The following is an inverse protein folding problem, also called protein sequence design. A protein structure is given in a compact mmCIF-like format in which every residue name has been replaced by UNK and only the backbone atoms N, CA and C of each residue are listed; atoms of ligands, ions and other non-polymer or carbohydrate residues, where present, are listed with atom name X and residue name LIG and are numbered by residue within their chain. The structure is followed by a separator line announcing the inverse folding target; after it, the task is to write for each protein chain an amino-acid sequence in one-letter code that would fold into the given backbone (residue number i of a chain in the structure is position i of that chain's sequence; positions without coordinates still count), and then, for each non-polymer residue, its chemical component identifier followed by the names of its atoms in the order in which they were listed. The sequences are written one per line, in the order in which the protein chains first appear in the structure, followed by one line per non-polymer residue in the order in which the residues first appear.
data_IF_534980488293
#
_entry.id   IF_534980488293
#
_cell.length_a   1.000
_cell.length_b   1.000
_cell.length_c   1.000
_cell.angle_alpha   90.00
_cell.angle_beta   90.00
_cell.angle_gamma   90.00
#
_symmetry.space_group_name_H-M   'P 1'
#
loop_
_entity.id
_entity.type
_entity.pdbx_description
1 polymer ?
#
# COMPACT_ATOMS: atom_id res chain seq x y z
N UNK A 1 -26.17 27.75 -30.25
CA UNK A 1 -25.22 28.56 -29.93
C UNK A 1 -24.88 28.50 -28.57
N UNK A 2 -25.38 28.51 -27.70
CA UNK A 2 -25.94 28.15 -26.60
C UNK A 2 -24.86 27.60 -25.65
N UNK A 3 -24.25 26.56 -25.89
CA UNK A 3 -23.41 25.46 -25.56
C UNK A 3 -21.83 25.65 -25.07
N UNK A 4 -21.34 27.35 -25.69
CA UNK A 4 -19.84 27.65 -25.51
C UNK A 4 -19.86 28.98 -24.83
N UNK A 5 -21.07 29.18 -23.45
CA UNK A 5 -21.27 30.77 -22.94
C UNK A 5 -20.88 30.46 -21.76
N UNK A 6 -20.29 28.93 -21.22
CA UNK A 6 -19.88 28.56 -19.72
C UNK A 6 -18.95 27.67 -19.69
N UNK A 7 -17.92 27.41 -20.87
CA UNK A 7 -16.77 26.61 -20.33
C UNK A 7 -15.83 27.45 -20.14
N UNK A 8 -15.87 28.06 -19.96
CA UNK A 8 -14.79 29.52 -18.77
C UNK A 8 -15.37 28.97 -17.11
N UNK A 9 -16.29 28.39 -16.61
CA UNK A 9 -16.17 27.14 -15.64
C UNK A 9 -16.17 26.12 -14.98
N UNK A 10 -15.30 25.70 -16.21
CA UNK A 10 -14.99 23.90 -15.98
C UNK A 10 -13.57 24.00 -14.90
N UNK A 11 -13.04 25.10 -14.85
CA UNK A 11 -12.13 25.06 -14.07
C UNK A 11 -11.81 24.24 -12.42
N UNK A 12 -12.77 24.72 -11.62
CA UNK A 12 -13.13 23.96 -10.64
C UNK A 12 -13.02 22.49 -10.88
N UNK A 13 -13.88 21.84 -11.84
CA UNK A 13 -13.76 20.30 -12.36
C UNK A 13 -12.51 20.06 -12.09
N UNK A 14 -11.33 20.86 -13.50
CA UNK A 14 -10.78 20.01 -14.12
C UNK A 14 -9.46 20.22 -13.01
N UNK A 15 -9.57 21.48 -12.24
CA UNK A 15 -8.39 21.52 -10.92
C UNK A 15 -8.80 20.38 -9.74
N UNK A 16 -9.95 19.83 -9.64
CA UNK A 16 -10.24 18.81 -8.19
C UNK A 16 -9.44 17.87 -9.38
N UNK A 17 -9.89 17.09 -10.64
CA UNK A 17 -9.56 15.94 -11.08
C UNK A 17 -7.89 15.68 -11.51
N UNK A 18 -6.79 16.96 -11.40
CA UNK A 18 -5.65 16.57 -11.67
C UNK A 18 -4.69 16.35 -10.73
N UNK A 19 -5.19 16.95 -9.54
CA UNK A 19 -3.98 16.15 -8.40
C UNK A 19 -3.92 14.61 -8.34
N UNK A 20 -4.96 14.29 -8.23
CA UNK A 20 -5.27 12.48 -8.40
C UNK A 20 -4.52 12.15 -9.46
N UNK A 21 -4.78 12.02 -10.71
CA UNK A 21 -4.14 11.97 -12.13
C UNK A 21 -2.36 11.94 -11.95
N UNK A 22 -2.37 13.55 -11.15
CA UNK A 22 -0.91 13.81 -11.46
C UNK A 22 0.08 13.23 -10.15
N UNK A 23 -0.96 12.55 -8.91
CA UNK A 23 -0.33 11.98 -8.55
C UNK A 23 0.07 10.39 -8.55
N UNK A 24 -0.74 10.00 -9.22
CA UNK A 24 -0.99 8.43 -10.10
C UNK A 24 0.17 8.63 -10.61
N UNK A 25 0.47 9.81 -11.68
CA UNK A 25 1.61 9.56 -12.78
C UNK A 25 2.95 9.87 -12.53
N UNK A 26 3.30 10.59 -10.76
CA UNK A 26 4.36 10.52 -10.15
C UNK A 26 4.64 8.74 -9.80
N UNK A 27 4.20 8.00 -9.07
CA UNK A 27 3.86 6.76 -8.53
C UNK A 27 3.21 5.48 -9.14
N UNK A 28 3.13 5.54 -10.45
CA UNK A 28 2.92 4.80 -11.40
C UNK A 28 3.71 3.32 -11.46
N UNK A 29 4.74 3.52 -10.71
CA UNK A 29 5.71 2.51 -10.25
C UNK A 29 4.97 1.14 -9.41
N UNK A 30 3.92 1.74 -8.46
CA UNK A 30 3.69 1.11 -7.28
C UNK A 30 1.83 1.22 -6.80
N UNK A 31 1.50 2.37 -7.85
CA UNK A 31 -0.10 2.13 -8.23
C UNK A 31 -0.44 1.86 -9.62
N UNK A 32 -1.92 1.28 -9.12
CA UNK A 32 -2.93 0.74 -10.33
C UNK A 32 -3.34 2.30 -10.80
N UNK A 33 -4.15 2.31 -11.94
CA UNK A 33 -4.84 3.32 -12.18
C UNK A 33 -6.15 3.20 -11.80
N UNK A 34 -6.60 2.32 -11.50
CA UNK A 34 -8.00 1.73 -10.65
C UNK A 34 -8.11 2.77 -9.24
N UNK A 35 -6.71 3.15 -8.64
CA UNK A 35 -6.66 3.54 -7.07
C UNK A 35 -6.96 5.24 -7.49
N UNK A 36 -7.03 5.80 -8.55
CA UNK A 36 -7.36 7.06 -8.90
C UNK A 36 -8.69 7.53 -8.96
N UNK A 37 -9.81 6.54 -8.93
CA UNK A 37 -10.79 6.78 -9.23
C UNK A 37 -11.83 7.33 -7.56
N UNK A 38 -11.14 6.73 -6.41
CA UNK A 38 -11.96 7.18 -4.99
C UNK A 38 -11.13 8.81 -4.71
N UNK A 39 -10.28 9.02 -4.61
CA UNK A 39 -9.41 10.22 -4.83
C UNK A 39 -9.96 10.75 -6.11
N UNK A 40 -10.37 11.24 -7.07
CA UNK A 40 -11.28 11.62 -8.02
C UNK A 40 -12.60 11.94 -7.84
N UNK A 41 -13.30 10.71 -7.16
CA UNK A 41 -14.57 11.16 -6.24
C UNK A 41 -14.39 12.24 -5.14
N UNK A 42 -13.83 11.56 -3.96
CA UNK A 42 -13.39 12.64 -3.03
C UNK A 42 -13.26 14.19 -3.50
N UNK A 43 -12.37 14.64 -4.15
CA UNK A 43 -12.08 15.78 -4.96
C UNK A 43 -12.99 16.55 -5.70
N UNK A 44 -13.62 15.68 -6.35
CA UNK A 44 -14.83 16.14 -7.31
C UNK A 44 -16.14 16.69 -6.41
N UNK A 45 -16.04 15.91 -5.39
CA UNK A 45 -17.64 15.70 -4.31
C UNK A 45 -17.05 17.20 -3.43
N UNK A 46 -15.83 17.24 -2.68
CA UNK A 46 -15.21 18.31 -2.21
C UNK A 46 -15.52 19.68 -2.75
N UNK A 47 -14.99 19.69 -4.23
CA UNK A 47 -15.20 20.67 -5.04
C UNK A 47 -16.68 21.11 -5.43
N UNK A 48 -17.56 20.30 -5.62
CA UNK A 48 -18.80 20.57 -5.41
C UNK A 48 -20.13 20.99 -4.03
N UNK A 49 -19.40 20.39 -3.00
CA UNK A 49 -19.99 21.02 -2.21
C UNK A 49 -19.24 22.19 -1.65
N UNK A 50 -17.87 22.84 -1.63
CA UNK A 50 -17.34 23.92 -1.50
C UNK A 50 -17.46 24.54 -2.75
N UNK A 51 -17.88 24.64 -4.13
CA UNK A 51 -18.51 25.79 -4.76
C UNK A 51 -20.10 26.10 -4.75
N UNK A 52 -21.02 24.98 -4.69
CA UNK A 52 -22.44 25.32 -3.93
C UNK A 52 -22.24 26.73 -2.84
N UNK A 53 -22.18 25.94 -1.80
CA UNK A 53 -21.80 26.74 -0.51
C UNK A 53 -21.61 28.32 -0.80
N UNK A 54 -20.71 28.69 -1.51
CA UNK A 54 -19.40 29.75 -2.37
C UNK A 54 -20.50 30.47 -3.19
N UNK A 55 -21.30 29.43 -3.88
CA UNK A 55 -23.00 29.80 -4.69
C UNK A 55 -23.45 30.31 -4.36
N UNK A 56 -24.32 29.89 -3.08
CA UNK A 56 -25.40 30.25 -1.92
C UNK A 56 -24.93 31.96 -1.50
N UNK A 57 -23.71 31.55 -0.96
CA UNK A 57 -23.09 33.16 -0.08
C UNK A 57 -22.81 34.17 -0.80
N UNK A 58 -22.09 34.03 -1.98
CA UNK A 58 -21.24 34.79 -3.30
C UNK A 58 -22.51 35.29 -3.82
N UNK A 59 -23.54 34.66 -4.55
CA UNK A 59 -24.30 34.98 -5.36
C UNK A 59 -23.99 35.28 -6.78
N UNK A 60 -22.61 34.79 -7.26
CA UNK A 60 -22.06 35.39 -8.67
C UNK A 60 -21.15 33.75 -8.86
N UNK A 61 -21.71 33.30 -9.94
CA UNK A 61 -21.31 31.77 -10.77
C UNK A 61 -19.79 32.22 -10.73
N UNK A 62 -19.41 32.89 -11.23
CA UNK A 62 -17.65 33.19 -11.77
C UNK A 62 -17.12 33.45 -10.53
N UNK A 63 -17.17 34.11 -9.76
CA UNK A 63 -16.57 34.52 -8.29
C UNK A 63 -16.18 33.32 -7.67
N UNK A 64 -17.43 32.64 -7.41
CA UNK A 64 -17.71 31.77 -6.38
C UNK A 64 -17.02 29.58 -7.14
N UNK A 65 -16.80 29.99 -8.26
CA UNK A 65 -16.05 28.88 -9.08
C UNK A 65 -14.54 29.19 -9.21
N UNK A 66 -14.07 30.93 -9.05
CA UNK A 66 -12.51 31.29 -9.10
C UNK A 66 -12.01 31.13 -7.59
N UNK A 67 -12.83 31.39 -6.51
CA UNK A 67 -12.73 31.11 -5.31
C UNK A 67 -12.84 29.40 -4.97
N UNK A 68 -13.64 28.77 -5.15
CA UNK A 68 -13.61 27.47 -5.47
C UNK A 68 -12.20 26.63 -5.58
N UNK A 69 -11.61 27.17 -6.98
CA UNK A 69 -10.38 26.86 -7.75
C UNK A 69 -9.33 27.42 -7.01
N UNK A 70 -8.84 28.15 -6.71
CA UNK A 70 -8.12 28.78 -5.72
C UNK A 70 -8.42 28.35 -4.16
N UNK A 71 -9.37 27.82 -3.68
CA UNK A 71 -9.12 26.61 -2.39
C UNK A 71 -8.53 25.60 -2.71
N UNK A 72 -9.04 25.16 -3.92
CA UNK A 72 -8.84 23.41 -4.30
C UNK A 72 -7.35 23.30 -4.42
N UNK A 73 -6.74 24.74 -4.96
CA UNK A 73 -5.27 24.58 -5.36
C UNK A 73 -4.45 24.64 -4.22
N UNK A 74 -4.82 25.59 -3.26
CA UNK A 74 -4.02 25.36 -1.79
C UNK A 74 -4.20 24.48 -1.58
N UNK A 75 -5.42 23.18 -1.32
CA UNK A 75 -5.66 22.38 -0.19
C UNK A 75 -4.96 20.82 -0.82
N UNK A 76 -4.79 21.02 -2.19
CA UNK A 76 -3.92 20.09 -2.67
C UNK A 76 -2.15 20.39 -2.94
N UNK A 77 -1.86 21.79 -2.72
CA UNK A 77 -0.85 22.06 -2.95
C UNK A 77 0.44 21.98 -1.54
N UNK A 78 -0.82 21.74 -0.41
CA UNK A 78 -0.63 22.09 1.31
C UNK A 78 0.77 21.25 1.14
N UNK A 79 1.36 19.81 1.22
CA UNK A 79 2.57 19.24 1.57
C UNK A 79 3.72 19.88 0.55
N UNK A 80 3.52 20.24 -0.78
CA UNK A 80 4.69 20.87 -1.29
C UNK A 80 4.98 22.05 -0.96
N UNK A 81 3.90 23.03 -0.17
CA UNK A 81 4.41 24.65 0.31
C UNK A 81 4.99 24.29 1.67
N UNK A 82 4.61 23.49 2.59
CA UNK A 82 4.92 23.10 3.96
C UNK A 82 6.13 22.32 4.04
N UNK A 83 6.48 21.34 3.22
CA UNK A 83 7.95 20.64 2.71
C UNK A 83 8.74 21.39 2.45
N UNK A 84 8.50 22.58 1.29
CA UNK A 84 9.27 23.23 1.02
C UNK A 84 10.24 24.38 2.02
N UNK A 85 8.86 24.97 3.26
CA UNK A 85 9.37 25.31 4.47
C UNK A 85 10.29 24.55 5.15
N UNK A 86 9.83 23.32 5.64
CA UNK A 86 10.61 22.43 6.40
C UNK A 86 12.17 22.55 5.80
N UNK A 87 12.05 22.28 4.65
CA UNK A 87 13.23 21.73 4.36
C UNK A 87 14.17 22.91 4.19
N UNK A 88 13.62 24.56 4.45
CA UNK A 88 15.09 25.83 5.09
C UNK A 88 15.06 26.07 6.03
N UNK A 89 14.23 24.44 7.05
CA UNK A 89 14.89 24.96 8.41
C UNK A 89 16.28 24.78 9.10
N UNK A 90 16.97 24.41 8.24
CA UNK A 90 18.11 24.68 8.74
C UNK A 90 19.27 25.30 8.23
N UNK A 91 18.63 26.21 6.88
CA UNK A 91 19.27 27.61 6.47
C UNK A 91 19.00 28.70 6.82
N UNK A 92 17.72 29.36 7.43
CA UNK A 92 16.91 30.13 7.36
C UNK A 92 16.32 29.74 9.32
N UNK A 93 16.52 29.42 9.86
CA UNK A 93 16.21 28.35 11.75
C UNK A 93 14.96 29.49 11.86
N UNK A 94 15.58 30.73 12.60
CA UNK A 94 14.86 31.90 13.07
C UNK A 94 13.44 32.58 12.11
N UNK A 95 13.45 31.98 11.13
CA UNK A 95 12.08 32.10 10.09
C UNK A 95 11.51 31.07 10.31
N UNK A 96 12.04 29.65 9.52
CA UNK A 96 11.52 28.45 8.77
C UNK A 96 11.07 28.07 9.97
N UNK A 97 11.45 27.94 11.39
CA UNK A 97 10.84 27.09 12.25
C UNK A 97 9.55 27.71 12.94
N UNK A 98 9.50 28.89 13.29
CA UNK A 98 8.19 29.19 13.60
C UNK A 98 6.95 29.10 12.46
N UNK A 99 7.40 29.05 11.27
CA UNK A 99 6.43 28.67 9.69
C UNK A 99 6.31 27.36 9.61
N UNK A 100 7.29 26.85 10.04
CA UNK A 100 6.52 25.32 10.07
C UNK A 100 5.97 24.78 11.38
N UNK A 101 6.06 25.47 12.64
CA UNK A 101 5.16 25.17 13.11
C UNK A 101 3.73 25.78 13.30
N UNK A 102 3.94 26.41 12.90
CA UNK A 102 2.38 27.49 12.34
C UNK A 102 1.45 27.13 11.24
N UNK A 103 2.54 26.27 10.18
CA UNK A 103 2.40 26.67 8.75
C UNK A 103 0.35 26.35 8.25
N UNK A 104 -0.18 25.38 9.55
CA UNK A 104 -1.77 25.71 9.24
C UNK A 104 -2.47 27.23 9.30
N UNK A 105 -1.80 28.24 10.16
CA UNK A 105 -2.23 29.33 10.00
C UNK A 105 -1.69 30.43 9.03
N UNK A 106 -0.59 30.19 8.65
CA UNK A 106 -0.35 30.99 7.63
C UNK A 106 -1.09 30.37 6.41
N UNK A 107 -1.24 29.05 6.11
CA UNK A 107 -2.27 28.98 5.52
C UNK A 107 -3.66 29.40 5.10
N UNK A 108 -4.34 29.56 6.44
CA UNK A 108 -5.13 30.38 6.56
C UNK A 108 -5.62 31.79 6.20
N UNK A 109 -3.99 32.42 6.57
CA UNK A 109 -3.83 34.00 6.07
C UNK A 109 -4.12 33.63 5.20
N UNK A 110 -3.30 32.90 4.15
CA UNK A 110 -3.00 32.99 2.62
C UNK A 110 -4.52 32.26 1.76
N UNK A 111 -5.30 31.52 2.44
CA UNK A 111 -6.75 31.86 1.77
C UNK A 111 -7.80 32.54 2.00
N UNK A 112 -7.58 33.54 3.20
CA UNK A 112 -8.10 35.19 3.49
C UNK A 112 -7.51 35.96 2.44
N UNK A 113 -6.76 36.26 2.13
CA UNK A 113 -5.49 37.39 0.83
C UNK A 113 -5.92 36.72 -0.50
N UNK A 114 -6.01 35.56 -0.93
CA UNK A 114 -6.63 34.78 -2.35
C UNK A 114 -8.18 34.89 -2.58
N UNK A 115 -8.88 35.20 -1.50
CA UNK A 115 -9.89 35.64 -1.46
C UNK A 115 -10.48 37.15 -1.67
N UNK A 116 -9.74 38.00 -1.13
CA UNK A 116 -10.04 39.23 -1.00
C UNK A 116 -9.11 39.70 -2.77
N UNK A 117 -8.03 38.88 -3.45
CA UNK A 117 -7.60 39.21 -4.54
C UNK A 117 -8.30 38.88 -5.40
N UNK A 118 -9.26 38.03 -4.94
CA UNK A 118 -10.22 37.34 -6.63
C UNK A 118 -11.21 38.20 -6.47
N UNK A 119 -11.47 39.12 -5.79
CA UNK A 119 -12.96 40.43 -5.60
C UNK A 119 -12.28 41.20 -6.00
N UNK A 120 -10.82 41.68 -6.44
CA UNK A 120 -10.41 42.76 -7.20
C UNK A 120 -10.28 42.35 -8.78
N UNK A 121 -10.55 41.26 -8.75
CA UNK A 121 -10.41 40.59 -10.56
C UNK A 121 -11.19 41.23 -11.34
N UNK A 122 -10.76 42.43 -12.19
CA UNK A 122 -11.83 43.41 -13.29
C UNK A 122 -12.58 42.47 -14.30
N UNK A 123 -11.90 41.58 -14.42
CA UNK A 123 -12.59 40.34 -15.31
C UNK A 123 -12.86 39.24 -15.26
N UNK A 124 -13.26 38.45 -14.33
CA UNK A 124 -13.62 37.35 -13.62
C UNK A 124 -14.44 36.35 -14.97
N UNK A 125 -14.87 36.81 -16.13
CA UNK A 125 -14.94 35.52 -16.78
C UNK A 125 -13.59 35.34 -18.04
N UNK A 126 -12.71 36.05 -18.24
CA UNK A 126 -11.79 35.76 -18.64
C UNK A 126 -10.45 35.18 -17.53
N UNK A 127 -10.19 35.26 -16.78
CA UNK A 127 -9.76 34.82 -15.29
C UNK A 127 -10.23 33.45 -15.64
N UNK A 128 -11.53 33.14 -15.17
CA UNK A 128 -11.89 31.83 -15.13
C UNK A 128 -11.72 31.17 -17.09
N UNK A 129 -11.63 31.69 -17.74
CA UNK A 129 -11.61 30.97 -18.79
C UNK A 129 -9.82 30.93 -19.07
N UNK A 130 -9.04 31.78 -18.39
CA UNK A 130 -7.55 31.25 -18.69
C UNK A 130 -7.50 30.15 -17.07
N UNK A 131 -7.84 30.16 -16.19
CA UNK A 131 -7.70 29.07 -15.47
C UNK A 131 -8.48 27.47 -15.97
N UNK A 132 -9.37 27.38 -16.51
CA UNK A 132 -9.98 26.59 -17.44
C UNK A 132 -9.02 25.68 -18.37
N UNK A 133 -8.40 26.84 -19.12
CA UNK A 133 -7.11 26.58 -20.18
C UNK A 133 -5.61 25.68 -19.42
N UNK A 134 -5.73 26.40 -18.70
CA UNK A 134 -4.91 25.99 -17.42
C UNK A 134 -4.96 24.77 -16.89
N UNK A 135 -6.18 24.56 -16.47
CA UNK A 135 -6.63 23.71 -15.78
C UNK A 135 -6.75 22.06 -16.79
N UNK A 136 -7.21 22.52 -18.09
CA UNK A 136 -7.09 21.46 -19.06
C UNK A 136 -5.85 21.08 -19.55
N UNK A 137 -5.04 21.67 -19.58
CA UNK A 137 -3.34 21.77 -19.93
C UNK A 137 -2.99 21.14 -19.01
N UNK A 138 -3.10 20.94 -17.67
CA UNK A 138 -2.30 20.03 -16.42
C UNK A 138 -3.26 18.73 -16.33
N UNK A 139 -4.54 18.68 -16.59
CA UNK A 139 -5.35 17.44 -17.20
C UNK A 139 -4.43 16.92 -18.25
N UNK A 140 -4.77 17.34 -19.21
CA UNK A 140 -4.11 16.74 -20.20
C UNK A 140 -2.76 16.00 -20.39
N UNK A 141 -1.85 17.29 -19.55
CA UNK A 141 -0.08 17.14 -19.84
C UNK A 141 0.08 15.68 -18.86
N UNK A 142 -1.21 15.60 -17.94
CA UNK A 142 -1.04 14.08 -16.94
C UNK A 142 -1.64 12.85 -17.67
N UNK A 143 -2.94 13.19 -18.58
CA UNK A 143 -3.24 12.00 -19.49
C UNK A 143 -2.33 11.68 -20.11
N UNK A 144 -1.28 12.91 -20.79
CA UNK A 144 -0.17 12.33 -21.61
C UNK A 144 1.08 11.52 -20.96
N UNK A 145 1.59 11.49 -19.97
CA UNK A 145 2.68 10.79 -19.02
C UNK A 145 1.58 9.41 -18.37
N UNK A 146 0.17 9.73 -18.12
CA UNK A 146 -0.05 7.96 -17.97
C UNK A 146 -0.23 7.04 -18.99
N UNK A 147 -1.09 7.49 -20.92
CA UNK A 147 -1.18 6.73 -21.58
C UNK A 147 0.10 5.93 -22.04
N UNK A 148 1.08 6.22 -21.76
CA UNK A 148 2.28 5.43 -22.69
C UNK A 148 2.17 4.16 -21.15
N UNK A 149 2.05 4.73 -19.95
CA UNK A 149 2.44 3.91 -19.18
C UNK A 149 1.13 2.50 -18.40
N UNK A 150 0.04 2.78 -19.35
CA UNK A 150 -0.79 2.01 -19.65
C UNK A 150 -0.62 1.19 -20.46
N UNK A 151 -0.38 1.57 -21.49
CA UNK A 151 -0.06 0.86 -23.19
C UNK A 151 1.00 -0.01 -22.88
N UNK A 152 2.23 0.06 -21.93
CA UNK A 152 2.82 -0.51 -22.06
C UNK A 152 2.62 -1.77 -20.10
N UNK A 153 1.80 -1.30 -20.41
CA UNK A 153 1.54 -1.95 -18.49
C UNK A 153 0.61 -3.08 -19.25
N UNK A 154 -0.39 -2.40 -20.55
CA UNK A 154 -1.01 -3.62 -21.13
C UNK A 154 -0.75 -4.57 -21.61
N UNK A 155 0.59 -3.94 -22.32
CA UNK A 155 1.24 -5.15 -23.54
C UNK A 155 2.37 -6.61 -22.05
N UNK A 156 2.77 -5.83 -21.25
CA UNK A 156 3.64 -6.58 -20.14
C UNK A 156 2.63 -7.79 -19.47
N UNK A 157 1.50 -7.10 -19.20
CA UNK A 157 0.28 -7.98 -18.77
C UNK A 157 0.24 -9.43 -19.62
N UNK A 158 -0.07 -9.13 -21.21
CA UNK A 158 0.05 -10.55 -22.32
C UNK A 158 1.29 -10.96 -21.88
N UNK A 159 2.08 -10.47 -22.14
CA UNK A 159 3.47 -11.14 -21.92
C UNK A 159 3.49 -12.18 -20.92
N UNK A 160 3.26 -11.43 -19.98
CA UNK A 160 3.50 -12.05 -18.55
C UNK A 160 2.32 -13.81 -18.37
N UNK A 161 1.03 -13.84 -19.40
CA UNK A 161 0.69 -14.73 -19.28
C UNK A 161 1.82 -16.01 -20.33
N UNK A 162 2.26 -15.86 -21.09
CA UNK A 162 3.44 -16.50 -21.59
C UNK A 162 4.80 -16.64 -20.64
N UNK A 163 4.87 -15.84 -19.34
CA UNK A 163 5.38 -16.95 -17.92
C UNK A 163 4.90 -18.37 -17.44
N UNK A 164 3.48 -18.08 -17.80
CA UNK A 164 3.52 -19.50 -17.18
C UNK A 164 3.86 -20.78 -17.41
N UNK A 165 4.60 -21.46 -17.07
CA UNK A 165 4.49 -22.84 -18.04
C UNK A 165 4.05 -23.68 -17.97
N UNK A 166 3.66 -23.82 -19.44
CA UNK A 166 2.53 -25.22 -19.81
C UNK A 166 2.95 -26.33 -19.57
N UNK A 167 4.49 -26.43 -18.67
CA UNK A 167 5.04 -27.79 -18.71
C UNK A 167 4.41 -27.57 -17.23
N UNK A 168 4.19 -26.40 -16.14
CA UNK A 168 4.02 -27.11 -14.58
C UNK A 168 2.48 -26.60 -14.89
N UNK A 169 1.91 -25.79 -15.53
CA UNK A 169 0.70 -26.10 -15.70
C UNK A 169 -0.24 -27.76 -15.51
N UNK A 170 0.51 -28.07 -17.40
CA UNK A 170 0.20 -29.28 -17.45
C UNK A 170 0.34 -30.83 -16.33
N UNK A 171 1.70 -30.10 -15.38
CA UNK A 171 1.86 -31.14 -14.36
C UNK A 171 0.99 -31.09 -13.28
N UNK A 172 0.44 -29.82 -13.03
CA UNK A 172 -0.41 -29.34 -11.89
C UNK A 172 -1.77 -30.38 -12.50
N UNK A 173 -2.39 -29.91 -13.88
CA UNK A 173 -3.62 -30.70 -13.95
C UNK A 173 -3.42 -32.25 -13.92
N UNK A 174 -2.81 -32.64 -14.65
CA UNK A 174 -2.32 -34.12 -14.28
C UNK A 174 -2.46 -34.96 -13.09
N UNK A 175 -2.21 -34.09 -11.69
CA UNK A 175 -1.98 -34.55 -10.39
C UNK A 175 -3.66 -34.89 -10.29
N UNK A 176 -3.48 -36.98 -9.76
CA UNK A 176 -4.20 -37.23 -9.04
C UNK A 176 -5.63 -36.31 -8.04
N UNK A 177 -6.39 -36.92 -7.73
CA UNK A 177 -7.22 -35.96 -6.95
C UNK A 177 -6.89 -36.39 -5.16
N UNK A 178 -6.27 -36.14 -4.40
CA UNK A 178 -5.55 -36.51 -3.50
C UNK A 178 -6.93 -37.33 -2.44
N UNK A 179 -6.06 -38.50 -2.32
CA UNK A 179 -7.23 -39.32 -1.28
C UNK A 179 -7.69 -38.70 -0.22
N UNK A 180 -6.78 -38.00 0.53
CA UNK A 180 -6.60 -37.02 1.83
C UNK A 180 -6.48 -35.49 1.29
N UNK A 181 -7.29 -34.88 2.06
CA UNK A 181 -7.02 -33.22 1.54
C UNK A 181 -6.74 -32.48 3.30
N UNK A 182 -5.53 -32.78 3.39
CA UNK A 182 -5.12 -31.45 4.80
C UNK A 182 -4.97 -30.62 4.30
N UNK A 183 -5.23 -29.34 5.53
CA UNK A 183 -4.89 -28.20 5.28
C UNK A 183 -3.87 -27.92 5.24
N UNK A 184 -3.42 -26.64 4.22
CA UNK A 184 -1.93 -26.50 3.95
C UNK A 184 -1.34 -25.16 4.24
N UNK A 185 -0.62 -25.03 4.69
CA UNK A 185 0.19 -23.64 5.36
C UNK A 185 1.18 -23.55 4.54
N UNK A 186 1.21 -21.91 3.60
CA UNK A 186 2.82 -21.80 3.32
C UNK A 186 2.76 -20.11 4.22
N UNK A 187 3.44 -20.16 4.80
CA UNK A 187 3.55 -19.12 5.73
C UNK A 187 5.28 -18.28 5.19
N UNK A 188 5.28 -17.23 5.04
CA UNK A 188 6.51 -16.52 4.76
C UNK A 188 6.66 -15.41 5.53
N UNK A 189 7.39 -15.44 6.75
CA UNK A 189 7.88 -13.98 7.42
C UNK A 189 8.74 -13.06 6.67
N UNK A 190 8.58 -12.24 6.55
CA UNK A 190 9.61 -11.04 5.64
C UNK A 190 10.44 -10.78 6.84
N UNK A 191 11.94 -10.49 6.07
CA UNK A 191 13.29 -10.93 6.18
C UNK A 191 13.97 -11.67 7.76
N UNK A 192 12.84 -12.50 7.53
CA UNK A 192 13.45 -13.70 8.43
C UNK A 192 14.75 -14.69 8.00
N UNK A 193 15.78 -14.22 8.83
CA UNK A 193 17.18 -14.32 8.47
C UNK A 193 17.13 -16.17 8.77
N UNK A 194 17.90 -16.80 7.88
CA UNK A 194 18.78 -17.89 8.26
C UNK A 194 19.29 -18.11 9.60
N UNK A 195 19.91 -19.26 10.27
CA UNK A 195 20.53 -19.57 11.11
C UNK A 195 22.25 -19.28 11.87
N UNK A 196 22.56 -18.87 10.12
CA UNK A 196 23.77 -18.48 9.69
C UNK A 196 23.90 -17.10 9.81
N UNK A 197 22.86 -16.46 9.10
CA UNK A 197 23.05 -14.78 9.24
C UNK A 197 22.53 -14.04 10.23
N UNK A 198 22.03 -15.42 11.38
CA UNK A 198 21.79 -14.70 12.56
C UNK A 198 22.52 -14.59 13.60
N UNK A 199 23.71 -15.48 13.25
CA UNK A 199 24.52 -15.78 14.03
C UNK A 199 25.64 -15.13 13.90
N UNK A 200 26.40 -14.90 13.40
CA UNK A 200 27.11 -13.87 12.25
C UNK A 200 26.73 -12.33 12.66
N UNK A 201 26.03 -12.04 12.11
CA UNK A 201 25.29 -10.53 11.74
C UNK A 201 24.59 -9.79 13.07
N UNK A 202 23.82 -11.16 13.57
CA UNK A 202 22.65 -10.25 14.75
C UNK A 202 22.96 -10.64 15.82
N UNK A 203 24.09 -11.56 16.24
CA UNK A 203 24.82 -12.22 17.34
C UNK A 203 23.94 -13.23 18.53
N UNK A 204 22.75 -13.73 17.30
CA UNK A 204 21.68 -14.22 18.01
C UNK A 204 21.64 -15.90 17.50
N UNK A 205 21.67 -16.97 18.52
CA UNK A 205 21.06 -18.21 18.45
C UNK A 205 19.86 -18.59 18.13
N UNK A 206 19.37 -19.01 17.19
CA UNK A 206 18.24 -19.40 16.52
C UNK A 206 17.70 -20.79 16.89
N UNK A 207 18.71 -21.51 17.77
CA UNK A 207 18.30 -22.87 17.96
C UNK A 207 17.45 -23.38 18.55
N UNK A 208 17.00 -22.71 19.34
CA UNK A 208 15.33 -22.69 20.26
C UNK A 208 14.66 -22.76 19.04
N UNK A 209 14.47 -22.02 18.52
CA UNK A 209 13.12 -22.07 17.34
C UNK A 209 12.97 -23.44 16.31
N UNK A 210 14.07 -23.39 16.18
CA UNK A 210 14.90 -24.63 14.72
C UNK A 210 14.65 -26.27 15.46
N UNK A 211 15.30 -26.10 17.13
CA UNK A 211 14.61 -27.65 17.61
C UNK A 211 13.68 -28.03 18.02
N UNK A 212 12.53 -26.83 17.84
CA UNK A 212 11.16 -26.60 18.39
C UNK A 212 10.37 -27.53 17.00
N UNK A 213 10.72 -26.74 15.77
CA UNK A 213 10.32 -27.44 14.76
C UNK A 213 10.68 -28.63 14.55
N UNK A 214 12.04 -28.97 14.54
CA UNK A 214 12.67 -30.74 14.09
C UNK A 214 11.35 -31.21 15.04
N UNK A 215 11.42 -30.77 16.53
CA UNK A 215 10.60 -31.51 17.54
C UNK A 215 9.82 -32.19 17.19
N UNK A 216 8.90 -30.95 16.56
CA UNK A 216 7.26 -30.98 15.97
C UNK A 216 7.41 -31.58 14.13
N UNK A 217 8.72 -32.63 14.20
CA UNK A 217 8.40 -33.05 13.16
C UNK A 217 8.84 -32.55 11.76
N UNK A 218 9.08 -31.12 11.72
CA UNK A 218 9.57 -30.59 10.56
C UNK A 218 10.64 -30.66 9.98
N UNK A 219 11.08 -30.99 8.85
CA UNK A 219 12.24 -31.19 8.01
C UNK A 219 12.50 -29.27 8.20
N UNK A 220 14.54 -28.90 8.75
CA UNK A 220 14.60 -27.86 8.62
C UNK A 220 15.85 -27.98 7.95
N UNK A 221 15.36 -26.92 6.25
CA UNK A 221 16.80 -26.68 5.29
C UNK A 221 17.81 -25.76 5.75
N UNK A 222 18.72 -26.37 6.67
CA UNK A 222 19.04 -25.27 6.89
C UNK A 222 20.79 -24.35 6.24
N UNK A 223 20.20 -25.31 4.76
CA UNK A 223 21.05 -24.61 3.56
C UNK A 223 20.20 -23.77 2.33
N UNK A 224 19.13 -23.44 2.54
CA UNK A 224 18.01 -22.75 1.75
C UNK A 224 18.42 -22.02 1.57
N UNK A 225 18.02 -20.84 0.49
CA UNK A 225 18.20 -19.79 -0.03
C UNK A 225 16.73 -19.02 -0.69
N UNK A 226 16.54 -17.57 -0.28
CA UNK A 226 15.33 -17.26 -1.09
C UNK A 226 16.00 -17.17 -2.43
N UNK A 227 14.85 -17.45 -3.37
CA UNK A 227 15.00 -17.42 -4.96
C UNK A 227 15.26 -16.27 -5.60
N UNK A 228 14.93 -14.94 -4.84
CA UNK A 228 15.30 -13.60 -5.17
C UNK A 228 15.40 -12.66 -3.89
N UNK A 229 16.23 -11.74 -3.54
CA UNK A 229 16.70 -11.01 -2.95
C UNK A 229 15.50 -9.91 -2.23
N UNK A 230 14.48 -9.76 -3.00
CA UNK A 230 13.59 -8.95 -3.04
C UNK A 230 12.04 -9.93 -2.79
N UNK A 231 11.15 -8.97 -2.07
CA UNK A 231 10.13 -9.40 -1.42
C UNK A 231 9.15 -10.02 -2.64
N UNK A 232 8.79 -8.85 -3.32
CA UNK A 232 7.97 -9.14 -4.39
C UNK A 232 8.22 -10.16 -5.70
N UNK A 233 9.58 -9.99 -5.87
CA UNK A 233 10.55 -11.46 -6.88
C UNK A 233 10.29 -12.78 -6.34
N UNK A 234 10.83 -12.58 -4.96
CA UNK A 234 10.61 -13.85 -4.37
C UNK A 234 9.18 -14.73 -4.31
N UNK A 235 8.06 -13.87 -3.49
CA UNK A 235 6.73 -14.04 -3.47
C UNK A 235 6.63 -14.49 -5.14
N UNK A 236 6.72 -13.76 -5.88
CA UNK A 236 5.85 -13.87 -7.31
C UNK A 236 6.83 -15.48 -8.00
N UNK A 237 7.81 -15.55 -7.77
CA UNK A 237 8.33 -17.40 -7.61
C UNK A 237 7.84 -18.00 -7.20
N UNK A 238 7.89 -18.05 -5.97
CA UNK A 238 7.32 -19.19 -5.51
C UNK A 238 5.49 -19.69 -5.34
N UNK A 239 5.05 -18.45 -5.61
CA UNK A 239 3.74 -18.82 -5.85
C UNK A 239 3.69 -19.31 -7.47
N UNK A 240 4.23 -19.24 -7.49
CA UNK A 240 4.33 -19.78 -9.79
C UNK A 240 4.81 -21.08 -9.93
N UNK A 241 5.60 -21.47 -8.78
CA UNK A 241 6.26 -22.70 -8.71
C UNK A 241 7.72 -22.74 -10.02
N UNK A 242 8.12 -21.08 -10.30
CA UNK A 242 9.38 -20.81 -11.22
C UNK A 242 9.57 -19.97 -11.00
N UNK A 243 10.99 -19.83 -11.37
CA UNK A 243 12.47 -18.85 -11.68
C UNK A 243 11.73 -17.80 -12.84
N UNK A 244 11.87 -16.33 -12.22
CA UNK A 244 11.21 -15.53 -13.34
C UNK A 244 12.91 -14.45 -13.99
N UNK A 245 13.30 -15.59 -14.10
CA UNK A 245 14.58 -15.02 -14.83
C UNK A 245 14.38 -14.65 -16.36
N UNK A 246 13.65 -15.00 -17.09
CA UNK A 246 13.11 -14.04 -18.26
C UNK A 246 12.14 -12.40 -18.51
N UNK A 247 11.70 -12.37 -16.96
CA UNK A 247 10.73 -11.29 -16.71
C UNK A 247 11.41 -10.06 -17.64
N UNK A 248 13.25 -9.53 -16.99
CA UNK A 248 13.60 -8.90 -17.84
C UNK A 248 13.23 -8.67 -19.35
N UNK A 249 13.26 -10.32 -20.22
CA UNK A 249 13.13 -10.00 -21.74
C UNK A 249 11.96 -10.24 -21.90
N UNK A 250 10.49 -10.01 -20.98
CA UNK A 250 9.50 -10.01 -21.46
C UNK A 250 8.64 -8.28 -21.01
N UNK A 251 9.43 -7.76 -20.06
CA UNK A 251 8.83 -6.60 -19.79
C UNK A 251 9.70 -5.23 -19.79
N UNK A 252 11.12 -5.87 -20.48
CA UNK A 252 12.08 -5.02 -20.35
C UNK A 252 13.31 -5.05 -19.40
N UNK A 253 14.36 -4.31 -19.41
CA UNK A 253 15.47 -3.96 -18.19
C UNK A 253 15.35 -2.79 -17.92
N UNK A 254 14.81 -1.81 -17.95
CA UNK A 254 14.53 -0.04 -17.52
C UNK A 254 12.99 -0.03 -16.97
N UNK A 255 12.63 -1.27 -16.08
CA UNK A 255 11.33 -1.62 -15.55
C UNK A 255 11.45 -1.07 -13.95
N UNK A 256 11.03 0.69 -14.20
CA UNK A 256 11.02 1.24 -12.88
C UNK A 256 9.30 0.52 -11.89
N UNK A 257 8.42 0.24 -12.86
CA UNK A 257 7.13 -0.26 -12.79
C UNK A 257 7.34 -1.73 -12.30
N UNK A 258 7.01 -2.12 -10.57
CA UNK A 258 6.76 -3.36 -10.38
C UNK A 258 5.58 -3.71 -10.60
N UNK A 259 4.47 -3.28 -10.97
CA UNK A 259 3.38 -3.49 -10.81
C UNK A 259 2.88 -5.12 -11.54
N UNK A 260 3.71 -5.44 -12.74
CA UNK A 260 3.62 -6.62 -13.76
C UNK A 260 4.31 -7.49 -12.26
N UNK A 261 4.99 -7.17 -11.49
CA UNK A 261 5.28 -8.74 -10.70
C UNK A 261 4.22 -8.51 -9.72
N UNK A 262 3.69 -7.11 -8.91
CA UNK A 262 2.33 -7.64 -7.98
C UNK A 262 1.46 -8.46 -8.53
N UNK A 263 1.22 -8.48 -10.14
CA UNK A 263 0.44 -8.99 -10.68
C UNK A 263 0.03 -10.74 -10.65
N UNK A 264 1.89 -10.72 -10.67
CA UNK A 264 2.05 -12.18 -10.45
C UNK A 264 2.12 -12.89 -8.80
N UNK A 265 2.03 -12.07 -8.10
CA UNK A 265 1.39 -12.19 -6.71
C UNK A 265 0.08 -12.38 -6.29
N UNK A 266 -0.84 -11.73 -7.16
CA UNK A 266 -1.76 -11.69 -7.17
C UNK A 266 -2.42 -12.67 -7.85
N UNK A 267 -2.47 -13.41 -9.16
CA UNK A 267 -2.94 -14.15 -9.65
C UNK A 267 -1.85 -15.32 -9.69
N UNK A 268 -1.73 -15.91 -8.60
CA UNK A 268 -0.71 -17.11 -8.45
C UNK A 268 -1.06 -18.33 -8.98
N UNK A 269 -0.32 -18.93 -8.96
CA UNK A 269 -0.73 -20.59 -10.18
C UNK A 269 -0.97 -21.58 -8.42
N UNK A 270 -0.58 -21.48 -6.89
CA UNK A 270 -0.74 -21.87 -5.80
C UNK A 270 -1.75 -21.87 -5.76
N UNK A 271 -2.57 -21.18 -5.26
CA UNK A 271 -4.54 -20.52 -4.97
C UNK A 271 -5.28 -20.99 -5.75
N UNK A 272 -4.51 -20.99 -7.32
CA UNK A 272 -5.78 -21.50 -8.33
C UNK A 272 -5.36 -22.89 -8.20
N UNK A 273 -4.27 -23.72 -8.07
CA UNK A 273 -4.70 -25.08 -8.23
C UNK A 273 -4.84 -25.55 -6.81
N UNK A 274 -4.89 -25.17 -5.79
CA UNK A 274 -5.74 -25.46 -4.44
C UNK A 274 -7.07 -25.06 -4.10
N UNK A 275 -8.00 -24.14 -5.06
CA UNK A 275 -9.35 -23.74 -5.07
C UNK A 275 -9.61 -24.59 -6.43
N UNK A 276 -9.02 -25.22 -7.62
CA UNK A 276 -9.55 -26.20 -8.28
C UNK A 276 -9.51 -27.14 -7.54
N UNK A 277 -9.00 -28.08 -6.39
CA UNK A 277 -9.22 -29.06 -5.94
C UNK A 277 -9.86 -28.86 -4.83
N UNK A 278 -10.73 -27.51 -4.78
CA UNK A 278 -12.12 -27.60 -4.16
C UNK A 278 -11.32 -27.19 -2.42
N UNK A 279 -10.06 -26.56 -2.05
CA UNK A 279 -9.73 -25.66 -0.94
C UNK A 279 -10.27 -24.49 -1.14
N UNK A 280 -10.68 -23.72 0.23
CA UNK A 280 -10.50 -22.36 0.58
C UNK A 280 -9.80 -21.63 0.80
N UNK A 281 -9.23 -20.54 -0.41
CA UNK A 281 -8.34 -19.78 -0.19
C UNK A 281 -8.15 -18.59 0.60
N UNK A 282 -7.48 -19.04 1.80
CA UNK A 282 -6.79 -17.99 3.42
C UNK A 282 -5.47 -17.15 2.78
N UNK A 283 -5.75 -15.69 2.58
CA UNK A 283 -4.60 -14.96 2.56
C UNK A 283 -4.50 -14.14 3.87
N UNK A 284 -3.70 -13.90 4.37
CA UNK A 284 -3.02 -12.97 5.44
C UNK A 284 -2.42 -12.25 5.12
N UNK A 285 -2.76 -11.45 5.28
CA UNK A 285 -1.87 -10.05 4.07
C UNK A 285 -1.29 -8.91 5.04
N UNK A 286 -0.65 -8.43 4.52
CA UNK A 286 0.76 -7.53 5.38
C UNK A 286 -0.33 -6.09 5.18
N UNK A 287 0.83 -5.42 6.05
CA UNK A 287 0.47 -3.72 5.72
C UNK A 287 0.60 -3.12 4.09
N UNK A 288 1.53 -4.16 3.83
CA UNK A 288 1.89 -3.30 2.30
C UNK A 288 1.03 -3.55 1.16
N UNK A 289 0.91 -2.67 0.07
CA UNK A 289 -0.28 -2.69 -1.28
C UNK A 289 -0.06 -3.88 -1.58
N UNK A 290 1.02 -4.75 -2.16
CA UNK A 290 0.95 -5.99 -3.18
C UNK A 290 0.51 -6.61 -2.16
N UNK A 291 0.55 -7.06 -1.14
CA UNK A 291 0.49 -8.55 -0.14
C UNK A 291 -0.41 -8.10 1.06
N UNK A 292 -1.48 -6.68 0.79
CA UNK A 292 -2.54 -6.49 2.09
C UNK A 292 -3.69 -7.34 1.59
N UNK A 293 -4.41 -7.01 0.54
CA UNK A 293 -5.17 -8.08 0.03
C UNK A 293 -4.95 -8.88 -1.27
N UNK A 294 -5.46 -10.47 -1.59
CA UNK A 294 -5.44 -11.14 -2.41
C UNK A 294 -7.31 -11.16 -2.98
N UNK A 295 -7.14 -10.66 -4.01
CA UNK A 295 -8.65 -10.43 -4.73
C UNK A 295 -9.18 -11.83 -5.13
N UNK A 296 -8.45 -13.14 -4.85
CA UNK A 296 -8.70 -13.94 -5.70
C UNK A 296 -9.24 -15.00 -4.08
N UNK A 297 -8.58 -14.36 -2.79
CA UNK A 297 -8.97 -15.19 -1.92
C UNK A 297 -10.33 -15.01 -1.40
N UNK A 298 -10.98 -16.50 -0.64
CA UNK A 298 -12.34 -16.62 -0.10
C UNK A 298 -12.11 -15.63 1.43
N UNK A 299 -11.08 -15.37 2.06
CA UNK A 299 -11.31 -15.09 3.23
C UNK A 299 -9.82 -14.37 3.52
N UNK A 300 -9.83 -13.22 3.54
CA UNK A 300 -8.39 -12.32 3.63
C UNK A 300 -8.51 -11.77 5.24
N UNK A 301 -7.54 -12.28 5.63
CA UNK A 301 -7.14 -12.00 7.43
C UNK A 301 -6.13 -10.72 7.35
N UNK A 302 -6.37 -9.45 7.63
CA UNK A 302 -5.91 -8.20 7.80
C UNK A 302 -6.74 -6.74 7.95
N UNK A 303 -6.30 -6.60 9.41
CA UNK A 303 -6.83 -5.56 10.13
C UNK A 303 -7.51 -4.16 9.22
N UNK A 304 -6.60 -4.38 8.46
CA UNK A 304 -7.13 -2.70 7.50
C UNK A 304 -6.92 -3.15 5.65
N UNK A 305 -7.64 -4.18 5.91
CA UNK A 305 -8.26 -4.81 4.65
C UNK A 305 -8.79 -3.49 3.70
N UNK A 306 -9.28 -2.64 4.68
CA UNK A 306 -10.04 -1.78 3.48
C UNK A 306 -9.53 -0.50 3.53
N UNK A 307 -8.00 -0.24 4.27
CA UNK A 307 -7.41 0.60 3.96
C UNK A 307 -6.29 1.20 2.96
N UNK A 308 -6.98 1.28 1.72
CA UNK A 308 -5.95 1.73 0.53
C UNK A 308 -4.45 2.78 0.72
N UNK A 309 -3.76 2.35 0.59
CA UNK A 309 -2.56 3.24 0.79
C UNK A 309 -2.43 4.34 -0.12
N UNK A 310 -2.93 4.08 -1.67
CA UNK A 310 -2.84 5.57 -2.77
C UNK A 310 -3.59 6.31 -1.86
N UNK A 311 -4.97 6.43 -1.17
CA UNK A 311 -5.63 7.24 -1.09
C UNK A 311 -5.36 7.70 0.26
N UNK A 312 -5.07 7.13 1.01
CA UNK A 312 -4.48 7.24 2.30
C UNK A 312 -3.03 8.36 1.86
N UNK A 313 -2.05 7.79 1.16
CA UNK A 313 -1.15 8.95 0.88
C UNK A 313 -1.33 10.18 0.36
N UNK A 314 -2.10 9.69 -0.45
CA UNK A 314 -2.81 10.97 -1.32
C UNK A 314 -3.24 12.14 -0.90
N UNK A 315 -4.24 12.04 0.52
CA UNK A 315 -4.74 12.28 1.53
C UNK A 315 -4.18 13.48 2.53
N UNK A 316 -2.61 12.21 2.73
CA UNK A 316 -1.45 12.76 3.07
C UNK A 316 -1.05 14.24 2.57
N UNK A 317 -1.07 14.24 1.60
CA UNK A 317 -0.64 15.05 0.30
C UNK A 317 -1.43 16.52 0.57
N UNK A 318 -2.13 16.60 1.43
CA UNK A 318 -3.29 17.51 1.43
C UNK A 318 -3.28 18.29 2.78
N UNK A 319 -4.14 19.47 2.34
CA UNK A 319 -4.39 20.11 3.99
C UNK A 319 -5.47 19.06 4.48
N UNK A 320 -5.30 18.31 4.22
CA UNK A 320 -6.95 17.36 5.06
C UNK A 320 -5.83 16.51 6.44
N UNK A 321 -4.46 16.47 6.10
CA UNK A 321 -3.72 16.08 6.77
C UNK A 321 -3.38 16.28 8.07
N UNK A 322 -3.05 18.02 8.32
CA UNK A 322 -2.76 18.42 9.40
C UNK A 322 -4.24 18.73 10.24
N UNK A 323 -5.35 19.04 9.29
CA UNK A 323 -6.96 18.98 10.15
C UNK A 323 -7.38 17.77 10.94
N UNK A 324 -7.03 16.59 9.94
CA UNK A 324 -7.13 15.58 10.54
C UNK A 324 -6.49 15.15 12.23
N UNK A 325 -5.06 15.39 12.06
CA UNK A 325 -4.18 14.98 12.93
C UNK A 325 -4.73 15.74 14.45
N UNK A 326 -5.16 17.23 14.31
CA UNK A 326 -5.55 18.22 14.85
C UNK A 326 -7.01 17.64 15.71
N UNK A 327 -7.63 17.05 14.63
CA UNK A 327 -9.66 16.92 15.23
C UNK A 327 -9.10 15.45 16.00
N UNK A 328 -8.31 14.72 15.54
CA UNK A 328 -8.66 13.35 16.22
C UNK A 328 -7.20 12.85 16.89
N UNK A 329 -6.60 13.80 17.45
CA UNK A 329 -5.07 13.45 17.99
C UNK A 329 -4.58 12.16 18.06
N UNK A 330 -4.81 11.20 16.94
CA UNK A 330 -4.17 10.48 16.20
C UNK A 330 -3.75 10.65 15.31
N UNK A 331 -2.27 10.61 14.67
CA UNK A 331 -1.85 10.88 13.80
C UNK A 331 -1.80 9.55 12.59
N UNK A 332 -2.84 8.89 12.94
CA UNK A 332 -2.72 7.91 12.52
C UNK A 332 -4.00 7.26 11.18
N UNK A 333 -5.36 8.30 11.29
CA UNK A 333 -6.19 8.34 10.30
C UNK A 333 -5.80 8.25 8.76
N UNK A 334 -4.74 9.00 8.27
CA UNK A 334 -4.08 9.41 6.67
C UNK A 334 -2.83 8.70 7.28
N UNK A 335 -1.78 8.32 8.20
CA UNK A 335 -0.54 8.06 8.83
C UNK A 335 -0.39 6.56 8.75
N UNK A 336 0.58 5.70 8.85
CA UNK A 336 1.14 4.26 8.74
C UNK A 336 1.97 4.24 10.32
N UNK A 337 0.91 4.06 11.51
CA UNK A 337 2.15 4.46 12.35
C UNK A 337 2.65 3.19 13.30
N UNK A 338 3.38 2.66 13.97
CA UNK A 338 4.10 2.09 14.69
C UNK A 338 2.98 1.21 15.24
N UNK A 339 1.51 1.84 15.60
CA UNK A 339 0.32 1.38 16.30
C UNK A 339 -0.43 0.31 15.29
N UNK A 340 -0.79 0.55 14.41
CA UNK A 340 -1.63 0.51 13.43
C UNK A 340 -0.35 -0.88 12.76
N UNK A 341 0.75 -0.80 12.57
CA UNK A 341 1.59 -1.97 12.43
C UNK A 341 1.18 -3.12 13.31
N UNK A 342 1.44 -3.03 14.69
CA UNK A 342 1.66 -3.29 15.97
C UNK A 342 0.11 -4.05 15.59
N UNK A 343 -1.05 -3.62 16.28
CA UNK A 343 -1.91 -4.10 15.72
C UNK A 343 -2.57 -4.97 14.95
N UNK A 344 -1.78 -4.66 13.88
CA UNK A 344 -2.34 -6.00 12.50
C UNK A 344 -1.49 -7.37 12.73
N UNK A 345 0.12 -7.38 13.11
CA UNK A 345 0.42 -8.28 13.71
C UNK A 345 -0.67 -9.05 14.95
N UNK A 346 -0.42 -8.15 15.82
CA UNK A 346 -1.37 -8.77 17.01
C UNK A 346 -2.31 -9.69 16.35
N UNK A 347 -3.15 -9.05 15.39
CA UNK A 347 -4.41 -9.70 14.65
C UNK A 347 -4.28 -10.64 14.11
N UNK A 348 -3.29 -11.16 13.65
CA UNK A 348 -2.56 -11.54 12.32
C UNK A 348 -2.17 -13.12 13.24
N UNK A 349 -1.13 -12.68 14.14
CA UNK A 349 -1.06 -13.98 15.00
C UNK A 349 -2.14 -14.78 15.75
N UNK A 350 -2.87 -13.92 16.28
CA UNK A 350 -4.40 -13.90 17.27
C UNK A 350 -5.43 -15.24 16.52
N UNK A 351 -5.28 -14.54 14.99
CA UNK A 351 -6.45 -15.15 13.80
C UNK A 351 -4.91 -16.83 13.68
N UNK A 352 -3.96 -16.53 13.59
CA UNK A 352 -3.13 -17.53 12.97
C UNK A 352 -3.44 -19.01 13.89
N UNK A 353 -3.38 -18.73 15.09
CA UNK A 353 -3.76 -19.89 16.04
C UNK A 353 -4.79 -20.22 16.21
N UNK A 354 -5.87 -19.58 15.40
CA UNK A 354 -7.31 -20.26 15.49
C UNK A 354 -7.48 -20.51 14.26
N UNK A 355 -6.89 -20.52 12.87
CA UNK A 355 -6.87 -20.77 11.83
C UNK A 355 -7.68 -22.76 11.62
N UNK A 356 -7.24 -23.26 11.95
CA UNK A 356 -7.36 -24.66 12.01
C UNK A 356 -8.86 -24.90 12.74
N UNK A 357 -9.45 -24.26 13.18
CA UNK A 357 -10.82 -23.91 13.15
C UNK A 357 -11.72 -23.84 12.28
N UNK A 358 -11.42 -22.76 11.50
CA UNK A 358 -12.13 -22.77 10.24
C UNK A 358 -11.88 -23.80 9.18
N UNK A 359 -13.14 -23.79 8.13
CA UNK A 359 -13.87 -24.86 7.40
C UNK A 359 -12.82 -25.62 6.36
N UNK A 360 -12.20 -26.75 6.56
CA UNK A 360 -11.72 -27.12 5.68
C UNK A 360 -12.12 -28.18 4.82
N UNK A 361 -11.19 -28.01 3.69
CA UNK A 361 -9.61 -28.22 3.24
C UNK A 361 -9.61 -26.57 2.94
N UNK A 362 -8.62 -26.00 3.10
CA UNK A 362 -7.86 -25.00 3.19
C UNK A 362 -6.48 -25.02 2.84
N UNK A 363 -6.01 -23.87 1.99
CA UNK A 363 -4.81 -23.31 1.72
C UNK A 363 -4.83 -21.93 1.85
N UNK A 364 -4.08 -22.02 2.95
CA UNK A 364 -3.36 -20.68 4.19
C UNK A 364 -2.25 -20.15 3.62
N UNK A 365 -2.04 -19.01 3.22
CA UNK A 365 -0.94 -18.12 2.59
C UNK A 365 -0.89 -17.18 3.55
N UNK A 366 0.82 -17.04 3.97
CA UNK A 366 0.79 -16.07 5.33
C UNK A 366 1.62 -15.22 4.86
N UNK A 367 1.87 -14.23 4.47
CA UNK A 367 2.74 -12.86 4.06
C UNK A 367 2.47 -11.77 5.50
N UNK A 368 3.49 -12.40 6.40
CA UNK A 368 3.10 -11.48 7.63
C UNK A 368 4.78 -10.40 7.47
N UNK A 369 4.91 -9.17 7.68
CA UNK A 369 5.92 -7.84 7.65
C UNK A 369 6.63 -8.09 8.52
N UNK A 370 7.05 -9.32 9.39
CA UNK A 370 7.67 -9.13 10.93
C UNK A 370 9.11 -10.60 10.42
N UNK A 371 9.90 -10.26 10.82
CA UNK A 371 10.77 -9.18 11.97
C UNK A 371 11.24 -8.12 11.16
N UNK A 372 10.62 -7.97 9.90
CA UNK A 372 11.11 -6.31 8.92
C UNK A 372 10.83 -5.35 10.08
N UNK A 373 10.98 -4.13 9.91
CA UNK A 373 10.56 -2.91 10.59
C UNK A 373 9.66 -2.44 10.31
N UNK A 374 8.60 -1.32 10.64
CA UNK A 374 9.25 -0.86 12.30
C UNK A 374 9.64 -1.81 13.39
N UNK A 375 10.64 -1.64 14.34
CA UNK A 375 10.50 -2.57 15.45
C UNK A 375 9.24 -2.67 16.37
N UNK A 376 8.25 -3.12 16.40
CA UNK A 376 6.88 -2.23 17.51
C UNK A 376 6.98 -3.19 18.48
N UNK A 377 7.74 -4.45 18.84
CA UNK A 377 7.61 -5.43 19.78
C UNK A 377 8.68 -5.75 20.33
N UNK A 378 8.58 -5.93 21.71
CA UNK A 378 9.89 -6.31 21.92
C UNK A 378 9.76 -7.55 22.70
N UNK A 379 11.01 -8.72 23.27
CA UNK A 379 10.79 -10.01 23.01
C UNK A 379 9.70 -10.68 24.10
N UNK A 380 9.07 -9.88 24.73
CA UNK A 380 7.79 -10.43 25.45
C UNK A 380 6.64 -10.00 24.71
N UNK A 381 6.62 -9.61 23.16
CA UNK A 381 5.36 -8.96 23.06
C UNK A 381 4.89 -7.62 22.98
N UNK A 382 5.54 -6.86 24.37
CA UNK A 382 4.95 -5.66 24.70
C UNK A 382 5.27 -4.43 23.60
N UNK A 383 4.54 -3.67 23.30
CA UNK A 383 4.42 -2.72 22.36
C UNK A 383 5.83 -1.94 22.92
N UNK A 384 6.39 -1.61 21.88
CA UNK A 384 7.97 -0.69 21.69
C UNK A 384 7.29 0.89 20.37
N UNK A 385 8.06 1.64 20.74
CA UNK A 385 8.12 2.41 19.69
C UNK A 385 9.91 2.50 19.04
N UNK A 386 9.32 2.50 17.41
CA UNK A 386 10.64 2.51 16.93
C UNK A 386 11.49 3.63 16.28
N UNK A 387 12.12 3.62 17.58
CA UNK A 387 12.89 5.36 17.32
C UNK A 387 14.71 5.20 16.61
N UNK A 388 14.61 3.95 15.70
CA UNK A 388 15.53 4.15 15.13
C UNK A 388 15.71 3.60 13.38
N UNK A 389 14.56 3.77 12.85
CA UNK A 389 13.95 3.88 11.71
C UNK A 389 14.40 2.57 11.04
N UNK A 390 14.05 1.14 11.88
CA UNK A 390 14.61 0.27 11.20
C UNK A 390 15.91 -0.43 11.12
N UNK A 391 16.71 0.28 11.21
CA UNK A 391 18.66 0.21 11.51
C UNK A 391 19.22 -0.40 12.47
N UNK A 392 18.45 -0.41 13.49
CA UNK A 392 18.21 -1.26 14.91
C UNK A 392 18.68 -3.03 14.97
N UNK A 393 19.86 -3.60 15.12
CA UNK A 393 19.96 -4.92 15.45
C UNK A 393 19.32 -5.50 16.72
N UNK A 394 19.20 -4.45 17.38
CA UNK A 394 18.63 -4.54 18.87
C UNK A 394 17.31 -4.85 18.40
N UNK A 395 16.66 -3.95 18.08
CA UNK A 395 15.34 -4.11 17.80
C UNK A 395 14.90 -5.22 17.14
N UNK A 396 15.84 -5.66 15.82
CA UNK A 396 15.58 -6.77 15.35
C UNK A 396 15.40 -8.17 15.91
N UNK A 397 16.37 -8.31 16.72
CA UNK A 397 16.33 -9.19 17.45
C UNK A 397 15.42 -9.64 18.61
N UNK A 398 14.69 -8.62 19.30
CA UNK A 398 13.77 -8.27 20.42
C UNK A 398 12.44 -8.54 19.37
N UNK A 399 12.61 -7.90 18.19
CA UNK A 399 11.05 -8.49 17.36
C UNK A 399 11.38 -10.45 17.28
N UNK A 400 12.38 -10.52 16.79
CA UNK A 400 12.56 -11.72 16.23
C UNK A 400 12.21 -12.84 17.01
N UNK A 401 12.79 -12.88 18.87
CA UNK A 401 12.45 -13.28 19.80
C UNK A 401 10.92 -13.14 19.70
N UNK A 402 9.79 -12.58 20.16
CA UNK A 402 8.71 -12.63 20.05
C UNK A 402 7.90 -13.47 18.91
N UNK A 403 8.42 -13.33 17.66
CA UNK A 403 8.27 -13.86 16.37
C UNK A 403 7.82 -15.06 16.59
N UNK A 404 9.08 -15.71 16.91
CA UNK A 404 9.61 -17.08 17.19
C UNK A 404 8.61 -17.57 18.25
N UNK A 405 8.21 -16.89 19.68
CA UNK A 405 7.64 -17.14 20.37
C UNK A 405 6.11 -17.42 19.83
N UNK A 406 5.40 -16.70 19.45
CA UNK A 406 4.05 -16.36 18.23
C UNK A 406 3.72 -17.61 17.12
N UNK A 407 4.75 -17.76 16.49
CA UNK A 407 4.85 -18.95 15.34
C UNK A 407 4.61 -19.85 16.36
N UNK A 408 5.63 -20.37 17.67
CA UNK A 408 5.87 -21.49 18.46
C UNK A 408 4.40 -22.05 18.92
N UNK A 409 3.98 -20.83 18.99
CA UNK A 409 2.29 -21.22 20.04
C UNK A 409 0.97 -21.35 18.72
N UNK A 410 1.20 -20.76 17.31
CA UNK A 410 0.61 -20.73 16.31
C UNK A 410 0.85 -21.99 15.58
N UNK A 411 1.57 -23.07 15.48
CA UNK A 411 2.45 -24.13 15.64
C UNK A 411 1.63 -25.28 16.11
N UNK A 412 1.92 -25.16 17.44
CA UNK A 412 1.30 -25.69 18.12
C UNK A 412 0.09 -25.57 18.28
N UNK A 413 -0.87 -24.57 18.01
CA UNK A 413 -1.98 -24.53 18.00
C UNK A 413 -3.03 -25.47 16.52
N UNK A 414 -1.81 -25.02 15.18
CA UNK A 414 -2.66 -25.60 14.15
C UNK A 414 -2.19 -27.12 14.28
N UNK A 415 -0.97 -27.62 14.89
CA UNK A 415 -1.17 -29.33 14.86
C UNK A 415 -2.18 -29.76 15.90
N UNK A 416 -2.69 -29.15 17.04
CA UNK A 416 -3.18 -29.93 18.07
C UNK A 416 -4.75 -29.88 17.05
N UNK A 417 -5.07 -28.57 16.73
CA UNK A 417 -6.40 -28.57 16.26
C UNK A 417 -6.73 -29.07 14.99
N UNK A 418 -6.15 -29.12 13.69
CA UNK A 418 -5.96 -29.79 12.70
C UNK A 418 -6.76 -31.49 13.10
N UNK A 419 -7.96 -31.91 12.41
CA UNK A 419 -8.42 -32.81 12.05
C UNK A 419 -7.76 -33.47 11.35
N UNK A 420 -7.03 -33.54 10.26
CA UNK A 420 -6.09 -34.18 9.13
C UNK A 420 -4.55 -33.42 9.69
N UNK A 421 -3.60 -34.41 9.57
CA UNK A 421 -2.01 -33.95 9.64
C UNK A 421 -1.99 -33.05 8.90
N UNK A 422 -1.76 -31.70 9.25
CA UNK A 422 -1.29 -30.29 8.04
C UNK A 422 -0.38 -30.59 7.14
N UNK A 423 0.28 -29.89 6.25
CA UNK A 423 0.97 -29.45 5.49
C UNK A 423 1.25 -28.07 5.74
N UNK A 424 2.69 -27.60 6.08
CA UNK A 424 3.25 -26.40 6.92
C UNK A 424 4.68 -26.41 6.84
N UNK A 425 4.85 -25.24 5.74
CA UNK A 425 5.94 -25.01 4.98
C UNK A 425 6.58 -23.35 5.76
N UNK A 426 7.16 -23.09 5.90
CA UNK A 426 7.74 -21.59 6.84
C UNK A 426 9.04 -21.46 6.12
#
# INVERSE_FOLDING_TARGET
MMRLKNWSLLHPILLAIFPALQYYAANSSEALLINVLVPILFSVTLMGIVWLILKILIKDKFRSALITSSLLLLFFSYQHLSGFVYNQREVFPAITKPLAENSFFIYIIFLILLGLLVRKVANQRRAAGFLTILGAYLVVSSIIRIIPIEIARAKSATNLVSLRSDEVEKELENVPQAKTRPDVYYIVPDRYANNTTLKEFYHYDNSDFTNFLKDNGFYVAEQSTTNYPKTFLSLASSLNLQHITQLSELIGLDVADNTPVFTMVQNNMLADFFQKQGYEFVYFGSWWEPTRINRHADLNINLYADSDEFLRKFGQTTALNPILNEIFNKGDILGFSDERVRENHQYQFAELKKIAEHKSPKFVFVHMLIPHSPYVLDRNSQSVDDKEDGKDIKGYKEQLICVNNQFKEAITAILKNSKTPPIIVI
#
